data_IF_237160038177
#
_entry.id   IF_237160038177
#
_cell.length_a   1.000
_cell.length_b   1.000
_cell.length_c   1.000
_cell.angle_alpha   90.00
_cell.angle_beta   90.00
_cell.angle_gamma   90.00
#
_symmetry.space_group_name_H-M   'P 1'
#
loop_
_entity.id
_entity.type
_entity.pdbx_description
1 polymer ?
#
# COMPACT_ATOMS: atom_id res chain seq x y z
N UNK A 1 7.75 -38.26 -2.30
CA UNK A 1 7.99 -38.85 -0.94
C UNK A 1 9.28 -38.71 -0.63
N UNK A 2 9.47 -37.55 0.79
CA UNK A 2 10.78 -37.78 1.57
C UNK A 2 10.84 -38.52 2.15
N UNK A 3 11.71 -39.48 2.43
CA UNK A 3 12.28 -40.74 2.94
C UNK A 3 13.57 -40.00 3.94
N UNK A 4 13.44 -39.86 5.50
CA UNK A 4 14.42 -39.85 5.85
C UNK A 4 15.19 -40.97 6.47
N UNK A 5 16.18 -40.75 5.60
CA UNK A 5 17.61 -41.52 5.86
C UNK A 5 18.09 -41.23 7.08
N UNK A 6 18.24 -41.58 8.76
CA UNK A 6 19.43 -41.19 9.15
C UNK A 6 20.27 -41.76 9.23
N UNK A 7 21.40 -41.49 8.78
CA UNK A 7 22.69 -42.34 9.34
C UNK A 7 23.32 -41.29 10.60
N UNK A 8 24.23 -42.25 11.11
CA UNK A 8 24.43 -42.29 12.75
C UNK A 8 25.24 -41.05 13.25
N UNK A 9 26.13 -40.28 12.40
CA UNK A 9 27.23 -39.33 12.37
C UNK A 9 27.80 -39.05 11.60
N UNK A 10 26.48 -38.52 10.80
CA UNK A 10 27.18 -37.23 9.54
C UNK A 10 25.93 -35.84 9.91
N UNK A 11 26.57 -34.76 9.33
CA UNK A 11 25.66 -33.46 10.00
C UNK A 11 24.00 -33.52 9.28
N UNK A 12 23.64 -33.50 10.09
CA UNK A 12 21.63 -33.44 9.62
C UNK A 12 21.32 -32.34 8.69
N UNK A 13 21.12 -32.91 7.66
CA UNK A 13 21.15 -32.00 5.73
C UNK A 13 19.37 -31.61 6.40
N UNK A 14 19.07 -30.75 7.22
CA UNK A 14 17.64 -29.75 7.08
C UNK A 14 17.09 -29.64 6.32
N UNK A 15 18.03 -28.53 5.30
CA UNK A 15 17.72 -28.31 4.11
C UNK A 15 18.01 -28.66 3.08
N UNK A 16 17.37 -28.54 2.00
CA UNK A 16 17.76 -29.12 0.32
C UNK A 16 18.89 -28.33 0.06
N UNK A 17 19.93 -28.84 -0.74
CA UNK A 17 21.27 -28.74 -0.95
C UNK A 17 21.16 -26.95 -1.76
N UNK A 18 20.23 -26.64 -2.78
CA UNK A 18 19.48 -25.36 -3.24
C UNK A 18 19.08 -24.80 -2.66
N UNK A 19 18.65 -24.62 -1.24
CA UNK A 19 18.16 -24.17 -0.24
C UNK A 19 18.62 -22.65 0.34
N UNK A 20 18.44 -21.78 -0.11
CA UNK A 20 19.08 -20.61 0.12
C UNK A 20 18.39 -19.83 1.97
N UNK A 21 19.07 -19.68 2.75
CA UNK A 21 19.06 -19.30 4.10
C UNK A 21 20.12 -18.26 4.68
N UNK A 22 19.09 -16.95 4.64
CA UNK A 22 19.62 -16.17 5.33
C UNK A 22 19.54 -15.84 7.24
N UNK A 23 20.02 -15.17 7.75
CA UNK A 23 19.51 -15.45 9.43
C UNK A 23 19.99 -14.25 10.25
N UNK A 24 19.41 -13.78 11.10
CA UNK A 24 19.66 -12.50 11.62
C UNK A 24 19.27 -11.62 11.53
N UNK A 25 20.70 -10.44 11.36
CA UNK A 25 20.60 -8.86 11.46
C UNK A 25 20.68 -8.91 9.66
N UNK A 26 21.01 -9.78 8.66
CA UNK A 26 21.37 -9.43 6.88
C UNK A 26 20.39 -9.99 6.64
N UNK A 27 19.48 -11.21 7.31
CA UNK A 27 17.88 -11.28 6.42
C UNK A 27 17.27 -9.91 7.09
N UNK A 28 17.26 -9.29 7.80
CA UNK A 28 16.41 -8.50 8.29
C UNK A 28 16.92 -6.98 7.48
N UNK A 29 18.11 -7.12 7.55
CA UNK A 29 18.27 -5.53 6.11
C UNK A 29 18.23 -5.82 4.89
N UNK A 30 18.47 -7.14 4.54
CA UNK A 30 17.57 -7.18 3.20
C UNK A 30 16.67 -7.37 3.11
N UNK A 31 15.61 -7.74 4.03
CA UNK A 31 14.02 -7.39 3.75
C UNK A 31 13.67 -6.31 3.81
N UNK A 32 14.19 -5.59 4.83
CA UNK A 32 14.29 -3.73 4.66
C UNK A 32 14.76 -3.31 3.42
N UNK A 33 15.87 -3.32 3.08
CA UNK A 33 16.32 -3.06 1.52
C UNK A 33 15.25 -3.11 0.16
N UNK A 34 15.37 -4.56 0.28
CA UNK A 34 13.95 -4.68 -0.63
C UNK A 34 12.80 -4.10 -0.89
N UNK A 35 11.85 -3.46 0.25
CA UNK A 35 10.64 -3.28 0.76
C UNK A 35 10.95 -1.56 0.40
N UNK A 36 11.95 -0.98 1.13
CA UNK A 36 12.46 0.54 0.47
C UNK A 36 12.88 0.59 -0.83
N UNK A 37 13.05 -0.16 -1.64
CA UNK A 37 13.63 -0.12 -3.43
C UNK A 37 12.03 -0.37 -3.79
N UNK A 38 11.19 -0.69 -2.86
CA UNK A 38 9.28 -0.91 -4.13
C UNK A 38 9.11 0.10 -3.35
N UNK A 39 9.18 1.11 -2.15
CA UNK A 39 8.71 2.33 -2.05
C UNK A 39 9.35 3.56 -2.85
N UNK A 40 10.67 3.48 -2.76
CA UNK A 40 11.54 4.44 -3.78
C UNK A 40 10.67 4.13 -5.27
N UNK A 41 10.31 3.46 -6.11
CA UNK A 41 10.11 3.26 -7.31
C UNK A 41 8.88 4.43 -7.33
N UNK A 42 7.87 3.95 -6.47
CA UNK A 42 6.23 4.72 -6.42
C UNK A 42 6.62 5.75 -5.81
N UNK A 43 7.33 6.49 -5.16
CA UNK A 43 7.95 7.34 -4.40
C UNK A 43 7.66 8.99 -5.19
N UNK A 44 7.63 8.68 -6.84
CA UNK A 44 7.91 9.60 -7.42
C UNK A 44 6.31 9.97 -8.28
N UNK A 45 5.51 8.95 -8.06
CA UNK A 45 4.25 9.07 -8.60
C UNK A 45 3.06 9.69 -7.19
N UNK A 46 3.83 9.77 -6.58
CA UNK A 46 2.99 10.45 -5.38
C UNK A 46 2.62 11.92 -5.47
N UNK A 47 1.14 12.10 -5.60
CA UNK A 47 0.86 13.55 -5.37
C UNK A 47 0.36 14.22 -7.01
N UNK A 48 -0.55 15.25 -6.85
CA UNK A 48 -1.35 15.77 -7.70
C UNK A 48 -0.03 16.51 -8.99
N UNK A 49 1.12 16.49 -8.77
CA UNK A 49 2.42 16.44 -9.49
C UNK A 49 3.32 15.03 -10.03
N UNK A 50 2.35 13.76 -9.87
CA UNK A 50 2.97 12.51 -9.47
C UNK A 50 3.42 12.52 -10.94
N UNK A 51 4.82 11.94 -10.95
CA UNK A 51 5.58 11.34 -12.66
C UNK A 51 5.03 10.24 -13.08
N UNK A 52 4.16 10.49 -13.87
CA UNK A 52 3.90 8.59 -15.00
C UNK A 52 5.06 7.80 -15.41
N UNK A 53 4.85 6.82 -15.18
CA UNK A 53 5.96 5.80 -15.53
C UNK A 53 5.35 4.65 -16.69
N UNK A 54 6.19 4.78 -17.31
CA UNK A 54 6.51 4.33 -18.87
C UNK A 54 7.37 2.66 -18.51
N UNK A 55 6.35 1.38 -18.02
CA UNK A 55 6.39 0.10 -18.14
C UNK A 55 6.35 -0.24 -19.26
N UNK A 56 7.77 -1.74 -19.39
CA UNK A 56 7.89 -2.51 -20.57
C UNK A 56 8.21 -3.89 -20.62
N UNK A 57 6.86 -4.16 -20.49
CA UNK A 57 7.02 -5.86 -20.08
C UNK A 57 7.92 -6.53 -21.16
N UNK A 58 8.14 -7.49 -20.44
CA UNK A 58 8.98 -8.86 -21.43
C UNK A 58 8.68 -8.76 -22.98
N UNK A 59 7.28 -9.15 -22.92
CA UNK A 59 6.64 -9.22 -24.54
C UNK A 59 6.91 -7.64 -25.44
N UNK A 60 7.11 -6.52 -24.75
CA UNK A 60 7.43 -5.21 -25.37
C UNK A 60 5.96 -4.24 -25.46
N UNK A 61 5.52 -5.02 -24.46
CA UNK A 61 3.99 -4.15 -24.62
C UNK A 61 4.33 -2.68 -23.62
N UNK A 62 3.82 -1.63 -23.73
CA UNK A 62 4.10 -0.59 -22.99
C UNK A 62 2.95 -0.10 -22.20
N UNK A 63 3.03 0.33 -21.36
CA UNK A 63 2.14 0.92 -20.68
C UNK A 63 2.77 1.99 -19.68
N UNK A 64 1.93 3.20 -19.81
CA UNK A 64 1.99 4.36 -19.13
C UNK A 64 1.25 4.30 -18.05
N UNK A 65 1.46 4.51 -16.73
CA UNK A 65 0.58 5.05 -15.67
C UNK A 65 1.41 6.00 -14.31
N UNK A 66 0.67 6.39 -13.89
CA UNK A 66 1.23 6.98 -12.33
C UNK A 66 -0.02 6.46 -11.22
N UNK A 67 -0.48 5.12 -11.25
CA UNK A 67 -1.16 4.65 -10.14
C UNK A 67 -0.43 3.15 -9.49
N UNK A 68 0.17 3.74 -8.54
CA UNK A 68 0.99 2.87 -7.62
C UNK A 68 0.08 1.50 -7.62
N UNK A 69 -0.99 0.77 -7.95
CA UNK A 69 -1.36 -0.60 -7.67
C UNK A 69 -1.02 -0.92 -9.16
N UNK A 70 -1.69 -0.40 -9.77
CA UNK A 70 -1.02 -0.60 -11.45
C UNK A 70 0.58 -0.70 -11.69
N UNK A 71 1.42 0.14 -11.11
CA UNK A 71 2.60 -0.09 -11.44
C UNK A 71 3.18 -0.94 -10.47
N UNK A 72 2.81 -1.23 -9.40
CA UNK A 72 3.46 -2.86 -8.50
C UNK A 72 2.66 -4.30 -8.79
N UNK A 73 1.97 -4.09 -10.01
CA UNK A 73 1.44 -5.06 -10.32
C UNK A 73 2.05 -5.74 -11.68
N UNK A 74 2.63 -5.02 -12.39
CA UNK A 74 3.31 -4.90 -13.46
C UNK A 74 5.00 -5.29 -13.18
N UNK A 75 5.41 -5.49 -11.76
CA UNK A 75 6.77 -5.57 -11.44
C UNK A 75 7.17 -6.99 -11.04
N UNK A 76 7.46 -8.01 -12.06
CA UNK A 76 8.00 -9.04 -11.58
C UNK A 76 9.07 -9.27 -10.06
N UNK A 77 8.86 -9.31 -8.99
CA UNK A 77 9.76 -9.23 -7.65
C UNK A 77 9.51 -10.24 -7.33
N UNK A 78 11.06 -10.92 -7.08
CA UNK A 78 11.14 -12.45 -6.66
C UNK A 78 11.19 -12.40 -5.34
N UNK A 79 11.72 -10.80 -4.25
CA UNK A 79 11.98 -11.05 -3.07
C UNK A 79 10.49 -11.17 -2.25
N UNK A 80 10.65 -11.71 -1.27
CA UNK A 80 9.18 -11.69 -0.39
C UNK A 80 8.97 -10.86 0.15
N UNK A 81 9.76 -9.40 1.34
CA UNK A 81 9.42 -8.85 1.33
C UNK A 81 9.15 -7.14 0.51
N UNK A 82 9.12 -7.52 -1.19
CA UNK A 82 8.87 -7.07 -2.05
C UNK A 82 7.26 -7.32 -2.37
N UNK A 83 7.14 -8.49 -2.63
CA UNK A 83 6.03 -9.33 -2.73
C UNK A 83 4.41 -8.65 -1.44
N UNK A 84 4.87 -8.68 -0.52
CA UNK A 84 4.49 -7.95 0.19
C UNK A 84 3.92 -6.68 0.58
N UNK A 85 4.97 -5.52 -0.36
CA UNK A 85 4.80 -4.24 -0.66
C UNK A 85 3.64 -4.29 -1.07
N UNK A 86 3.60 -5.22 -2.86
CA UNK A 86 3.10 -5.23 -3.56
C UNK A 86 1.04 -5.86 -3.33
N UNK A 87 1.05 -6.94 -2.00
CA UNK A 87 -0.23 -6.56 -1.92
C UNK A 87 -0.45 -5.96 -0.53
N UNK A 88 0.05 -5.22 0.24
CA UNK A 88 -0.55 -4.18 0.61
C UNK A 88 -1.63 -3.39 -0.39
N UNK A 89 -0.53 -2.62 -1.48
CA UNK A 89 -1.37 -1.64 -2.58
C UNK A 89 -2.48 -2.33 -3.07
N UNK A 90 -2.21 -3.66 -3.55
CA UNK A 90 -3.33 -4.59 -4.20
C UNK A 90 -4.75 -4.46 -2.92
N UNK A 91 -4.29 -4.53 -1.57
CA UNK A 91 -5.57 -4.63 -0.83
C UNK A 91 -6.74 -3.37 -0.35
N UNK A 92 -5.35 -1.69 -0.57
CA UNK A 92 -6.32 -0.89 -0.32
C UNK A 92 -7.11 -0.48 -1.60
N UNK A 93 -5.93 -0.58 -2.95
CA UNK A 93 -6.94 -0.61 -4.31
C UNK A 93 -8.65 -1.06 -4.21
N UNK A 94 -8.19 -2.20 -3.57
CA UNK A 94 -9.53 -2.90 -3.50
C UNK A 94 -10.94 -1.99 -2.43
N UNK A 95 -10.44 -2.18 -1.77
CA UNK A 95 -10.91 -1.66 -0.24
C UNK A 95 -11.16 -0.46 -0.54
N UNK A 96 -10.43 0.42 -1.07
CA UNK A 96 -10.51 1.90 -1.12
C UNK A 96 -10.00 2.79 -2.24
N UNK A 97 -9.50 1.82 -3.02
CA UNK A 97 -9.12 2.70 -4.35
C UNK A 97 -8.37 4.01 -4.57
N UNK A 98 -7.94 4.54 -3.36
CA UNK A 98 -7.19 5.38 -3.43
C UNK A 98 -5.80 5.58 -2.05
N UNK A 99 -4.38 6.12 -1.98
CA UNK A 99 -4.13 6.08 -1.01
C UNK A 99 -2.97 4.73 -1.43
N UNK A 100 -3.26 4.28 -2.85
CA UNK A 100 -2.17 2.91 -3.14
C UNK A 100 -0.81 3.18 -2.86
N UNK A 101 -0.31 4.06 -3.57
CA UNK A 101 0.92 4.68 -3.65
C UNK A 101 1.23 5.38 -1.90
N UNK A 102 0.18 6.30 -1.69
CA UNK A 102 1.13 6.97 -0.38
C UNK A 102 1.09 5.55 1.31
N UNK A 103 0.49 4.62 0.90
CA UNK A 103 0.56 3.66 2.12
C UNK A 103 2.23 2.37 1.50
N UNK A 104 2.68 2.27 0.39
CA UNK A 104 3.71 1.78 0.20
C UNK A 104 4.44 2.61 0.48
N UNK A 105 4.37 4.11 -0.10
CA UNK A 105 5.66 4.93 0.65
C UNK A 105 5.99 4.83 1.75
N UNK A 106 4.57 5.15 2.63
CA UNK A 106 4.71 4.98 4.17
C UNK A 106 5.19 4.29 4.72
N UNK A 107 4.78 3.05 4.38
CA UNK A 107 4.61 1.45 5.03
C UNK A 107 6.99 1.37 4.89
N UNK A 108 7.52 1.98 3.66
CA UNK A 108 8.93 2.14 3.09
C UNK A 108 9.61 3.11 4.30
N UNK A 109 8.79 3.91 4.55
CA UNK A 109 9.36 4.76 5.99
C UNK A 109 9.57 4.52 6.84
N UNK A 110 8.42 4.25 7.53
CA UNK A 110 8.52 3.36 8.30
C UNK A 110 9.50 2.38 8.71
N UNK A 111 10.02 1.51 7.68
CA UNK A 111 10.99 0.69 7.57
C UNK A 111 12.54 0.99 7.40
N UNK A 112 12.30 2.57 7.03
CA UNK A 112 14.33 2.81 7.03
C UNK A 112 13.64 3.81 8.44
N UNK A 113 12.89 4.28 9.26
CA UNK A 113 12.75 4.13 10.82
C UNK A 113 13.30 3.43 11.87
N UNK A 114 12.86 2.09 11.50
CA UNK A 114 12.88 0.65 12.07
C UNK A 114 14.60 0.59 11.71
N UNK A 115 14.94 0.57 10.37
CA UNK A 115 16.23 -0.01 9.99
C UNK A 115 17.49 1.18 11.32
N UNK A 116 17.24 2.39 11.67
CA UNK A 116 18.25 3.05 12.20
C UNK A 116 17.79 3.00 13.97
N UNK A 117 16.71 2.27 14.00
CA UNK A 117 16.65 1.49 15.47
C UNK A 117 17.08 0.58 15.87
N UNK A 118 17.01 -0.40 14.69
CA UNK A 118 18.00 -2.01 14.61
C UNK A 118 19.46 -1.49 14.60
N UNK A 119 20.07 -0.62 13.78
CA UNK A 119 21.26 -0.44 14.21
C UNK A 119 21.92 0.14 15.47
N UNK A 120 21.33 1.08 16.31
CA UNK A 120 21.01 1.29 17.99
C UNK A 120 20.74 0.02 18.59
N UNK A 121 20.88 -1.16 17.88
CA UNK A 121 20.48 -2.37 18.78
C UNK A 121 19.39 -2.30 19.45
N UNK A 122 18.57 -1.86 19.65
CA UNK A 122 16.80 -1.78 19.68
C UNK A 122 16.12 -3.31 19.01
N UNK A 123 15.61 -4.09 20.10
CA UNK A 123 15.27 -4.92 19.66
C UNK A 123 13.77 -4.95 19.28
N UNK A 124 13.86 -5.40 17.82
CA UNK A 124 12.47 -5.53 16.46
C UNK A 124 11.03 -5.96 17.67
N UNK A 125 11.03 -6.27 18.53
CA UNK A 125 9.47 -6.51 19.37
C UNK A 125 9.23 -5.06 20.18
N UNK A 126 10.28 -4.57 20.71
CA UNK A 126 10.08 -3.28 21.36
C UNK A 126 10.34 -1.96 20.00
N UNK A 127 10.43 -2.24 18.93
CA UNK A 127 9.79 -1.34 17.49
C UNK A 127 8.57 -1.89 17.44
N UNK A 128 8.02 -2.79 17.12
CA UNK A 128 6.87 -3.59 16.97
C UNK A 128 5.71 -2.72 17.83
N UNK A 129 5.99 -3.35 19.26
CA UNK A 129 4.89 -2.45 20.41
C UNK A 129 4.90 -1.33 20.30
N UNK A 130 6.22 -0.18 20.03
CA UNK A 130 5.98 0.96 20.02
C UNK A 130 5.51 1.92 18.51
N UNK A 131 5.54 1.11 17.35
CA UNK A 131 4.54 1.24 16.27
C UNK A 131 3.09 0.69 16.48
N UNK A 132 2.67 0.08 17.38
CA UNK A 132 1.11 -0.29 17.40
C UNK A 132 0.69 0.90 18.31
N UNK A 133 1.55 1.16 19.21
CA UNK A 133 0.95 2.18 20.53
C UNK A 133 1.01 3.39 19.75
N UNK A 134 1.61 3.87 19.03
CA UNK A 134 1.65 4.75 17.84
C UNK A 134 0.76 4.83 17.11
N UNK A 135 0.34 3.80 16.16
CA UNK A 135 -1.04 3.63 15.32
C UNK A 135 -2.16 3.97 16.16
N UNK A 136 -2.50 3.48 17.58
CA UNK A 136 -3.61 3.53 18.11
C UNK A 136 -3.77 4.96 18.90
N UNK A 137 -2.90 5.65 18.74
CA UNK A 137 -2.73 7.02 19.13
C UNK A 137 -2.82 8.36 17.98
N UNK A 138 -2.46 7.82 16.98
CA UNK A 138 -2.82 8.22 15.61
C UNK A 138 -4.53 8.45 15.10
N UNK A 139 -5.01 6.92 15.94
CA UNK A 139 -6.27 7.06 15.22
C UNK A 139 -7.11 7.46 15.78
N UNK A 140 -7.12 8.12 17.36
CA UNK A 140 -7.74 9.35 18.19
C UNK A 140 -7.42 10.01 17.88
N UNK A 141 -6.27 10.69 17.49
CA UNK A 141 -5.70 12.12 16.87
C UNK A 141 -6.47 12.17 15.68
N UNK A 142 -6.86 11.59 14.73
CA UNK A 142 -7.77 11.34 13.39
C UNK A 142 -8.75 12.12 13.69
N UNK A 143 -9.23 11.14 14.29
CA UNK A 143 -11.06 11.12 15.03
C UNK A 143 -11.33 12.50 15.54
N UNK A 144 -10.44 13.07 16.25
CA UNK A 144 -10.53 14.55 16.78
C UNK A 144 -10.62 15.98 15.70
N UNK A 145 -9.36 15.01 14.80
CA UNK A 145 -9.61 16.10 13.58
C UNK A 145 -10.38 15.94 12.61
N UNK A 146 -11.20 15.26 12.53
CA UNK A 146 -11.92 14.77 11.27
C UNK A 146 -13.76 16.04 11.54
N UNK A 147 -13.51 15.89 10.44
CA UNK A 147 -14.52 16.77 10.25
C UNK A 147 -16.12 16.21 9.74
N UNK A 148 -16.94 16.00 10.84
CA UNK A 148 -18.29 15.59 9.77
C UNK A 148 -18.98 16.02 8.25
N UNK A 149 -19.23 15.55 7.91
CA UNK A 149 -19.68 15.70 6.61
C UNK A 149 -20.82 14.94 6.50
N UNK A 150 -22.17 15.94 6.16
CA UNK A 150 -23.30 15.35 6.07
C UNK A 150 -23.86 14.22 5.06
N UNK A 151 -24.40 13.31 5.04
CA UNK A 151 -24.37 12.55 3.70
C UNK A 151 -25.26 13.64 2.61
N UNK A 152 -26.30 14.33 3.07
CA UNK A 152 -27.11 14.85 1.53
C UNK A 152 -26.55 16.33 1.75
N UNK A 153 -25.35 16.62 2.22
CA UNK A 153 -24.83 17.72 2.06
C UNK A 153 -24.37 17.47 0.18
N UNK A 154 -25.04 17.95 -0.59
CA UNK A 154 -24.23 17.90 -1.91
C UNK A 154 -22.89 18.40 -2.43
N UNK A 155 -23.29 19.86 -1.84
CA UNK A 155 -21.78 20.64 -2.49
C UNK A 155 -20.75 20.21 -1.86
N UNK A 156 -20.76 19.61 -0.66
CA UNK A 156 -19.30 19.02 0.39
C UNK A 156 -19.12 17.76 -0.89
N UNK A 157 -20.22 16.84 -1.05
CA UNK A 157 -19.66 15.36 -1.68
C UNK A 157 -19.51 15.76 -3.30
N UNK A 158 -19.62 16.99 -4.28
CA UNK A 158 -19.18 17.09 -5.67
C UNK A 158 -17.28 17.80 -5.23
N UNK A 159 -17.43 18.53 -3.59
CA UNK A 159 -15.83 18.93 -3.20
C UNK A 159 -14.62 17.62 -3.32
N UNK A 160 -15.57 16.72 -2.67
CA UNK A 160 -14.95 15.66 -2.26
C UNK A 160 -14.17 14.85 -3.22
N UNK A 161 -15.53 14.35 -3.99
CA UNK A 161 -15.15 13.73 -5.57
C UNK A 161 -13.99 14.60 -6.46
N UNK A 162 -14.53 15.72 -6.48
CA UNK A 162 -13.75 16.51 -7.32
C UNK A 162 -12.36 16.68 -6.86
N UNK A 163 -11.90 16.31 -5.44
CA UNK A 163 -10.54 16.18 -4.98
C UNK A 163 -9.54 15.08 -5.49
N UNK A 164 -10.84 13.54 -5.00
CA UNK A 164 -10.06 12.57 -5.25
C UNK A 164 -9.54 12.47 -7.39
N UNK A 165 -10.19 13.23 -7.86
CA UNK A 165 -9.60 13.30 -8.96
C UNK A 165 -8.90 14.15 -9.85
N UNK A 166 -8.29 14.93 -8.80
CA UNK A 166 -7.19 15.20 -9.56
C UNK A 166 -6.42 15.23 -9.24
N UNK A 167 -5.51 13.88 -9.35
CA UNK A 167 -4.21 13.59 -9.06
C UNK A 167 -4.13 12.59 -10.52
N UNK A 168 -5.19 12.27 -10.99
CA UNK A 168 -5.57 11.30 -12.23
C UNK A 168 -5.44 11.95 -13.82
N UNK A 169 -5.33 11.49 -14.60
CA UNK A 169 -5.63 11.80 -15.86
C UNK A 169 -6.77 12.78 -16.64
N UNK A 170 -7.82 12.39 -15.65
CA UNK A 170 -9.21 12.76 -15.90
C UNK A 170 -9.67 14.31 -14.61
N UNK A 171 -8.39 14.45 -14.30
CA UNK A 171 -8.10 15.80 -13.50
C UNK A 171 -9.09 17.01 -14.35
N UNK A 172 -8.63 16.92 -15.90
CA UNK A 172 -9.15 18.21 -16.70
C UNK A 172 -11.00 18.29 -16.50
N UNK A 173 -11.49 17.03 -16.56
CA UNK A 173 -12.95 16.77 -16.65
C UNK A 173 -13.80 16.74 -15.73
N UNK A 174 -13.15 16.85 -14.07
CA UNK A 174 -13.20 16.50 -12.87
C UNK A 174 -14.32 17.13 -12.37
N UNK A 175 -14.95 18.47 -13.06
CA UNK A 175 -16.22 19.33 -12.51
C UNK A 175 -17.41 18.83 -13.44
N UNK A 176 -17.11 18.46 -14.62
CA UNK A 176 -18.60 17.69 -14.47
C UNK A 176 -18.93 15.75 -14.43
N UNK A 177 -17.59 15.38 -14.31
CA UNK A 177 -17.59 14.11 -13.30
C UNK A 177 -18.01 13.85 -12.20
N UNK A 178 -17.79 14.91 -11.37
CA UNK A 178 -17.80 15.02 -10.22
C UNK A 178 -19.79 15.29 -9.68
N UNK A 179 -19.90 15.47 -10.76
CA UNK A 179 -21.66 16.25 -10.44
C UNK A 179 -22.27 14.59 -10.82
N UNK A 180 -21.81 13.78 -12.05
CA UNK A 180 -22.49 12.86 -12.50
C UNK A 180 -22.04 11.74 -11.25
N UNK A 181 -21.13 11.59 -10.96
CA UNK A 181 -21.00 11.29 -9.34
C UNK A 181 -21.72 10.77 -8.69
N UNK A 182 -21.68 12.04 -8.16
CA UNK A 182 -22.82 12.52 -6.84
C UNK A 182 -24.42 12.03 -6.98
N UNK A 183 -24.29 12.72 -8.39
CA UNK A 183 -26.11 12.53 -8.57
C UNK A 183 -26.40 10.59 -9.00
N UNK A 184 -25.36 10.27 -9.12
CA UNK A 184 -25.70 8.36 -9.33
C UNK A 184 -25.57 8.13 -8.14
N UNK A 185 -24.70 8.75 -7.54
CA UNK A 185 -24.48 7.66 -5.96
C UNK A 185 -26.04 7.94 -5.13
N UNK A 186 -26.44 9.77 -5.01
CA UNK A 186 -27.45 9.77 -4.15
C UNK A 186 -29.05 9.16 -4.38
N UNK A 187 -28.76 8.40 -6.09
CA UNK A 187 -29.95 7.62 -6.59
C UNK A 187 -29.55 6.14 -5.90
N UNK A 188 -28.54 5.53 -5.66
CA UNK A 188 -28.36 4.22 -5.23
C UNK A 188 -28.71 4.24 -3.71
N UNK A 189 -27.77 5.23 -3.25
CA UNK A 189 -27.72 5.49 -1.98
C UNK A 189 -29.22 4.70 -0.98
N UNK A 190 -29.49 3.57 -0.72
CA UNK A 190 -30.35 3.40 0.56
C UNK A 190 -30.17 3.94 1.87
N UNK A 191 -30.97 4.88 2.47
CA UNK A 191 -30.55 5.62 3.87
C UNK A 191 -30.83 4.00 5.27
N UNK A 192 -29.83 3.37 4.80
CA UNK A 192 -29.97 1.85 5.93
C UNK A 192 -28.79 2.16 7.24
N UNK A 193 -29.43 2.35 8.06
CA UNK A 193 -29.31 3.34 9.29
C UNK A 193 -27.92 2.93 9.88
N UNK A 194 -26.73 2.40 9.54
CA UNK A 194 -25.79 1.74 10.33
C UNK A 194 -24.09 2.07 9.46
N UNK A 195 -24.52 2.74 7.98
CA UNK A 195 -22.92 2.95 7.21
C UNK A 195 -23.37 3.93 6.63
N UNK A 196 -23.85 4.84 6.09
CA UNK A 196 -23.63 5.60 5.03
C UNK A 196 -22.23 5.91 4.05
N UNK A 197 -22.22 4.93 3.42
CA UNK A 197 -21.45 4.28 2.10
C UNK A 197 -20.87 5.99 1.75
N UNK A 198 -19.43 6.16 2.37
CA UNK A 198 -18.39 6.64 1.55
C UNK A 198 -17.54 5.43 1.15
N UNK A 199 -17.76 4.13 1.53
CA UNK A 199 -17.40 3.41 0.69
C UNK A 199 -17.68 3.21 -0.68
N UNK A 200 -18.59 4.21 -1.19
CA UNK A 200 -19.32 3.94 -2.73
C UNK A 200 -18.46 5.05 -3.45
N UNK A 201 -17.91 6.12 -2.91
CA UNK A 201 -16.95 7.14 -3.66
C UNK A 201 -15.33 6.74 -3.98
N UNK A 202 -15.28 5.32 -3.27
CA UNK A 202 -13.89 5.21 -3.06
C UNK A 202 -13.42 3.75 -3.76
N UNK A 203 -14.48 2.78 -3.66
CA UNK A 203 -14.22 1.47 -3.76
C UNK A 203 -14.74 1.22 -5.22
N UNK A 204 -14.71 1.99 -6.56
CA UNK A 204 -14.82 1.47 -7.47
C UNK A 204 -14.23 2.54 -9.02
#
# INVERSE_FOLDING_TARGET
>A
MASIQQTPQGPVLVLKESALQQKGRDAQKNNIAAAKLVAELVKTSLGPRGLDKMLVDSLGDVTITNDGATILKEIDTQHPAAKMMVEISKTIDTEVGDGTTSSVVFAGALLEKAEKLLEKDVHSTVIIDGYQAASEKALELLAELAKTVKPDDRESLIKIAKTSMQSKLISEDSAPLSKLVVDAILKIAEKTAINILLTLIISK
#
